data_IF_832840529552
#
_entry.id   IF_832840529552
#
_cell.length_a   1.000
_cell.length_b   1.000
_cell.length_c   1.000
_cell.angle_alpha   90.00
_cell.angle_beta   90.00
_cell.angle_gamma   90.00
#
_symmetry.space_group_name_H-M   'P 1'
#
loop_
_entity.id
_entity.type
_entity.pdbx_description
1 polymer ?
#
# COMPACT_ATOMS: atom_id res chain seq x y z
N UNK A 1 37.17 51.31 -24.20
CA UNK A 1 38.71 51.53 -24.55
C UNK A 1 40.06 50.77 -23.21
N UNK A 2 41.00 50.38 -23.98
CA UNK A 2 42.04 50.43 -23.55
C UNK A 2 42.16 49.30 -22.52
N UNK A 3 42.65 47.80 -22.35
CA UNK A 3 43.48 46.95 -22.24
C UNK A 3 44.93 47.23 -21.73
N UNK A 4 45.12 46.46 -20.67
CA UNK A 4 46.48 45.35 -20.46
C UNK A 4 46.71 45.06 -19.63
N UNK A 5 47.16 43.84 -20.12
CA UNK A 5 48.63 42.50 -19.86
C UNK A 5 48.63 41.95 -18.07
N UNK A 6 48.62 40.60 -18.43
CA UNK A 6 49.40 39.86 -17.42
C UNK A 6 50.91 40.18 -17.48
N UNK A 7 51.52 39.78 -16.64
CA UNK A 7 53.04 38.99 -16.18
C UNK A 7 53.32 38.41 -14.88
N UNK A 8 53.01 36.97 -14.67
CA UNK A 8 54.00 36.17 -13.93
C UNK A 8 55.47 36.02 -13.17
N UNK A 9 54.62 35.35 -12.07
CA UNK A 9 55.96 34.86 -11.08
C UNK A 9 56.55 34.85 -10.11
N UNK A 10 57.02 34.68 -8.77
CA UNK A 10 58.16 33.75 -8.39
C UNK A 10 57.47 33.24 -7.02
N UNK A 11 57.76 31.58 -6.49
CA UNK A 11 57.54 31.79 -5.00
C UNK A 11 58.16 32.05 -4.15
N UNK A 12 58.34 32.14 -2.81
CA UNK A 12 59.23 32.16 -1.69
C UNK A 12 58.36 31.09 -0.50
N UNK A 13 59.07 29.92 -0.49
CA UNK A 13 58.48 29.19 0.95
C UNK A 13 58.67 29.55 2.16
N UNK A 14 58.12 29.82 2.95
CA UNK A 14 58.32 29.48 4.28
C UNK A 14 57.19 28.50 4.77
N UNK A 15 57.92 27.50 5.69
CA UNK A 15 57.51 26.52 6.03
C UNK A 15 57.05 27.50 7.43
N UNK A 16 55.96 27.39 7.79
CA UNK A 16 55.23 27.93 9.50
C UNK A 16 54.61 26.59 9.70
N UNK A 17 54.90 25.20 10.20
CA UNK A 17 53.72 24.32 10.96
C UNK A 17 53.04 25.03 12.41
N UNK A 18 51.85 25.11 11.98
CA UNK A 18 50.75 25.00 12.68
C UNK A 18 49.78 24.24 12.44
N UNK A 19 50.63 23.03 13.73
CA UNK A 19 49.40 22.20 14.37
C UNK A 19 48.32 22.96 14.96
N UNK A 20 47.58 23.15 14.51
CA UNK A 20 45.91 23.42 14.53
C UNK A 20 44.85 21.80 14.33
N UNK A 21 44.83 21.02 15.36
CA UNK A 21 43.83 20.34 15.32
C UNK A 21 42.84 20.89 15.03
N UNK A 22 42.15 20.98 13.93
CA UNK A 22 40.47 21.45 13.52
C UNK A 22 40.20 19.91 13.19
N UNK A 23 39.53 19.35 14.33
CA UNK A 23 38.06 18.40 13.56
C UNK A 23 36.51 18.97 12.82
N UNK A 24 37.05 19.72 12.33
CA UNK A 24 36.21 20.30 11.26
C UNK A 24 36.27 19.92 9.91
N UNK A 25 35.33 18.85 9.71
CA UNK A 25 34.62 18.54 7.98
C UNK A 25 35.53 18.44 7.61
N UNK A 26 36.41 17.43 7.55
CA UNK A 26 37.03 17.25 5.51
C UNK A 26 35.44 16.48 5.21
N UNK A 27 35.45 17.58 4.02
CA UNK A 27 34.82 17.47 2.72
C UNK A 27 34.90 16.04 2.18
N UNK A 28 34.31 15.36 2.09
CA UNK A 28 34.82 13.35 1.53
C UNK A 28 34.48 13.92 0.29
N UNK A 29 35.77 13.59 -0.59
CA UNK A 29 35.99 13.38 -1.62
C UNK A 29 34.62 12.89 -2.26
N UNK A 30 33.83 13.22 -4.11
CA UNK A 30 32.90 12.04 -3.93
C UNK A 30 33.03 10.47 -3.91
N UNK A 31 34.37 10.25 -4.45
CA UNK A 31 34.73 8.95 -4.22
C UNK A 31 34.46 8.93 -3.10
N UNK A 32 35.54 9.26 -1.92
CA UNK A 32 35.33 8.49 -0.42
C UNK A 32 33.98 8.33 0.16
N UNK A 33 32.63 9.30 -0.59
CA UNK A 33 31.50 9.67 -0.63
C UNK A 33 30.98 7.79 -0.74
N UNK A 34 31.50 7.96 -2.39
CA UNK A 34 30.75 6.45 -3.23
C UNK A 34 31.23 5.32 -2.35
N UNK A 35 32.43 4.99 -1.86
CA UNK A 35 33.14 3.95 -1.32
C UNK A 35 32.67 3.80 0.66
N UNK A 36 31.62 4.93 0.83
CA UNK A 36 31.40 4.72 2.11
C UNK A 36 30.12 3.57 2.46
N UNK A 37 30.44 2.50 3.32
CA UNK A 37 29.25 1.90 3.79
C UNK A 37 28.42 2.33 4.53
N UNK A 38 27.00 1.68 3.82
CA UNK A 38 25.59 2.33 4.62
C UNK A 38 25.11 1.48 5.18
N UNK A 39 25.67 -0.01 4.65
CA UNK A 39 25.18 -0.99 5.32
C UNK A 39 25.43 -2.04 5.36
N UNK A 40 25.75 -3.31 6.56
CA UNK A 40 26.37 -4.63 6.38
C UNK A 40 25.37 -6.16 6.58
N UNK A 41 25.06 -6.75 5.48
CA UNK A 41 24.47 -7.94 5.52
C UNK A 41 25.06 -9.33 5.57
N UNK A 42 25.25 -9.89 6.79
CA UNK A 42 26.19 -11.36 6.75
C UNK A 42 27.33 -10.68 6.86
N UNK A 43 28.03 -11.06 5.61
CA UNK A 43 29.73 -10.49 5.44
C UNK A 43 29.65 -9.24 4.00
N UNK A 44 28.61 -9.15 3.38
CA UNK A 44 28.50 -8.10 2.20
C UNK A 44 28.35 -6.90 2.78
N UNK A 45 28.87 -5.98 2.36
CA UNK A 45 29.08 -4.64 2.39
C UNK A 45 27.85 -4.09 1.77
N UNK A 46 27.14 -3.13 1.65
CA UNK A 46 26.34 -2.13 0.64
C UNK A 46 27.14 -0.62 0.63
N UNK A 47 27.45 0.11 -0.63
CA UNK A 47 27.93 1.19 -0.03
C UNK A 47 27.38 2.59 -0.84
N UNK A 48 27.55 3.60 -0.58
CA UNK A 48 25.98 4.31 -0.92
C UNK A 48 26.42 4.62 -2.29
N UNK A 49 27.52 4.29 -2.66
CA UNK A 49 27.86 4.58 -4.00
C UNK A 49 26.87 3.98 -5.06
N UNK A 50 26.26 2.38 -4.59
CA UNK A 50 25.69 1.44 -5.06
C UNK A 50 24.63 1.41 -4.70
N UNK A 51 23.86 2.71 -3.80
CA UNK A 51 22.72 2.57 -3.61
C UNK A 51 22.40 4.01 -4.63
N UNK A 52 23.26 5.13 -4.58
CA UNK A 52 22.81 6.09 -5.56
C UNK A 52 23.13 5.86 -6.86
N UNK A 53 23.74 4.79 -7.07
CA UNK A 53 23.86 4.36 -8.49
C UNK A 53 22.29 3.64 -9.26
N UNK A 54 21.32 3.04 -7.95
CA UNK A 54 19.87 2.59 -8.74
C UNK A 54 19.08 3.95 -8.22
N UNK A 55 19.60 4.80 -7.31
CA UNK A 55 18.63 6.05 -7.43
C UNK A 55 18.39 6.92 -8.84
N UNK A 56 19.83 6.74 -9.33
CA UNK A 56 19.83 7.61 -10.83
C UNK A 56 18.51 7.91 -11.60
N UNK A 57 17.95 7.11 -11.85
CA UNK A 57 16.63 7.40 -12.24
C UNK A 57 15.48 8.09 -11.76
N UNK A 58 15.19 8.00 -10.01
CA UNK A 58 14.42 8.87 -9.24
C UNK A 58 15.51 10.00 -10.17
N UNK A 59 16.36 10.62 -9.26
CA UNK A 59 16.71 11.62 -9.34
C UNK A 59 16.94 12.24 -10.37
N UNK A 60 16.59 12.09 -11.64
CA UNK A 60 16.18 12.57 -12.93
C UNK A 60 14.48 13.42 -12.90
N UNK A 61 13.90 12.13 -12.37
CA UNK A 61 12.21 12.43 -12.32
C UNK A 61 12.32 13.88 -11.42
N UNK A 62 13.51 13.64 -9.88
CA UNK A 62 13.14 14.87 -9.11
C UNK A 62 13.56 16.21 -10.02
N UNK A 63 14.80 15.69 -10.36
CA UNK A 63 15.09 17.35 -11.39
C UNK A 63 14.40 17.70 -11.96
N UNK A 64 13.67 17.04 -12.66
CA UNK A 64 12.52 17.61 -13.41
C UNK A 64 11.09 18.30 -13.31
N UNK A 65 10.90 17.61 -11.56
CA UNK A 65 9.91 18.27 -10.86
C UNK A 65 10.22 19.45 -9.74
N UNK A 66 11.31 19.56 -9.26
CA UNK A 66 11.79 20.92 -8.03
C UNK A 66 13.16 21.31 -9.08
N UNK A 67 13.70 21.03 -10.39
CA UNK A 67 14.57 21.94 -11.09
C UNK A 67 15.70 21.80 -10.43
N UNK A 68 17.30 21.90 -11.09
CA UNK A 68 18.11 22.20 -11.10
C UNK A 68 18.85 22.58 -9.34
N UNK A 69 17.77 23.19 -8.77
CA UNK A 69 18.07 23.78 -7.41
C UNK A 69 17.85 22.54 -6.50
N UNK A 70 17.04 21.41 -6.44
CA UNK A 70 16.48 20.21 -5.81
C UNK A 70 17.26 20.24 -4.76
N UNK A 71 18.69 20.01 -4.90
CA UNK A 71 19.22 20.36 -3.39
C UNK A 71 19.85 21.29 -2.21
N UNK A 72 18.75 22.33 -2.60
CA UNK A 72 18.73 23.23 -1.42
C UNK A 72 16.98 23.22 -1.02
N UNK A 73 16.12 22.47 -2.12
CA UNK A 73 14.46 22.36 -1.49
C UNK A 73 14.46 21.16 -0.47
N UNK A 74 13.78 21.06 0.28
CA UNK A 74 13.61 20.46 1.61
C UNK A 74 12.69 19.25 1.71
N UNK A 75 11.83 19.39 0.42
CA UNK A 75 10.76 18.71 0.17
C UNK A 75 11.80 17.21 -1.09
N UNK A 76 12.66 17.87 -1.61
CA UNK A 76 13.26 17.45 -2.56
C UNK A 76 14.51 16.34 -1.92
N UNK A 77 15.13 17.13 -1.28
CA UNK A 77 16.03 16.34 -0.04
C UNK A 77 15.30 15.10 0.85
N UNK A 78 14.43 15.61 1.48
CA UNK A 78 13.22 14.56 2.04
C UNK A 78 13.08 13.07 1.58
N UNK A 79 12.56 13.61 0.00
CA UNK A 79 11.90 12.65 -0.71
C UNK A 79 13.08 11.73 -1.16
N UNK A 80 14.36 11.98 -1.86
CA UNK A 80 14.83 11.60 -1.90
C UNK A 80 16.34 10.84 -0.51
N UNK A 81 15.93 11.16 0.56
CA UNK A 81 16.23 10.67 1.79
C UNK A 81 15.30 9.23 1.76
N UNK A 82 14.02 9.31 1.60
CA UNK A 82 13.12 7.94 1.53
C UNK A 82 13.61 7.19 0.74
N UNK A 83 13.45 8.00 -0.40
CA UNK A 83 14.16 7.18 -1.83
C UNK A 83 15.25 6.21 -1.34
N UNK A 84 16.49 6.70 -1.19
CA UNK A 84 17.71 5.66 -0.49
C UNK A 84 17.46 4.71 0.54
N UNK A 85 16.44 5.04 0.94
CA UNK A 85 15.96 4.29 2.11
C UNK A 85 15.70 3.17 1.84
N UNK A 86 14.56 2.99 0.99
CA UNK A 86 13.90 2.10 0.45
C UNK A 86 14.81 1.48 -0.76
N UNK A 87 15.89 1.82 -1.74
CA UNK A 87 16.71 1.52 -2.43
C UNK A 87 17.92 0.38 -1.40
N UNK A 88 18.35 1.11 -0.26
CA UNK A 88 18.74 0.12 0.85
C UNK A 88 18.57 -1.00 0.84
N UNK A 89 16.69 -1.10 1.76
CA UNK A 89 16.13 -1.78 2.16
C UNK A 89 15.97 -2.99 0.96
N UNK A 90 15.29 -2.36 -0.26
CA UNK A 90 15.81 -3.52 -1.16
C UNK A 90 16.97 -4.34 -1.49
N UNK A 91 17.77 -3.83 -1.50
CA UNK A 91 19.32 -4.34 -1.61
C UNK A 91 19.50 -5.19 -0.54
N UNK A 92 19.28 -5.05 0.91
CA UNK A 92 18.94 -5.45 2.15
C UNK A 92 18.74 -6.97 2.00
N UNK A 93 17.61 -7.37 1.18
CA UNK A 93 16.48 -7.72 1.28
C UNK A 93 16.88 -8.79 0.13
N UNK A 94 17.37 -8.68 -0.86
CA UNK A 94 17.91 -9.09 -2.52
C UNK A 94 19.10 -9.56 -1.86
N UNK A 95 20.37 -9.49 -1.39
CA UNK A 95 21.62 -10.08 -0.28
C UNK A 95 20.83 -11.27 0.50
N UNK A 96 19.68 -11.34 0.95
CA UNK A 96 19.05 -11.66 2.66
C UNK A 96 18.25 -13.44 1.55
N UNK A 97 17.53 -12.86 0.73
CA UNK A 97 16.60 -13.45 -0.34
C UNK A 97 17.82 -14.74 -0.96
N UNK A 98 18.60 -14.31 -1.71
CA UNK A 98 20.15 -14.91 -2.47
C UNK A 98 20.57 -16.04 -1.34
N UNK A 99 21.00 -15.46 -0.65
CA UNK A 99 21.51 -16.23 0.39
C UNK A 99 20.74 -17.06 1.13
N UNK A 100 19.66 -16.94 1.50
CA UNK A 100 18.75 -18.18 1.99
C UNK A 100 18.63 -18.92 1.08
N UNK A 101 18.55 -18.67 -0.48
CA UNK A 101 18.30 -19.46 -1.46
C UNK A 101 19.47 -20.70 -1.51
N UNK A 102 20.38 -20.26 -1.73
CA UNK A 102 21.69 -20.51 -1.21
C UNK A 102 21.27 -21.78 -0.58
N UNK A 103 21.70 -21.14 0.87
CA UNK A 103 21.71 -22.20 2.23
C UNK A 103 20.67 -23.46 1.92
N UNK A 104 19.10 -22.88 1.81
CA UNK A 104 17.90 -23.59 1.28
C UNK A 104 18.27 -24.83 0.31
N UNK A 105 18.82 -24.79 -0.70
CA UNK A 105 19.18 -25.21 -2.18
C UNK A 105 17.85 -25.07 -3.25
N UNK A 106 17.57 -23.60 -2.97
CA UNK A 106 16.56 -23.38 -3.67
C UNK A 106 16.60 -22.05 -4.94
N UNK A 107 17.94 -21.96 -4.96
CA UNK A 107 18.19 -21.24 -5.91
C UNK A 107 18.03 -21.45 -7.63
N UNK A 108 17.84 -20.86 -7.99
CA UNK A 108 17.25 -21.31 -9.18
C UNK A 108 18.13 -21.29 -10.54
N UNK A 109 18.23 -22.45 -11.42
CA UNK A 109 19.77 -22.53 -12.36
C UNK A 109 19.42 -21.20 -13.11
N UNK A 110 20.75 -20.85 -13.46
CA UNK A 110 21.11 -19.68 -14.58
C UNK A 110 20.12 -20.05 -15.85
N UNK A 111 19.78 -21.22 -16.08
CA UNK A 111 19.38 -21.41 -17.52
C UNK A 111 17.98 -20.96 -17.23
N UNK A 112 17.35 -21.26 -15.56
CA UNK A 112 16.11 -20.70 -15.39
C UNK A 112 15.51 -19.35 -15.04
N UNK A 113 16.98 -18.60 -14.79
CA UNK A 113 17.04 -17.32 -14.65
C UNK A 113 16.35 -16.72 -15.85
N UNK A 114 17.71 -17.10 -16.53
CA UNK A 114 17.31 -16.36 -17.79
C UNK A 114 16.21 -16.59 -19.11
N UNK A 115 15.67 -17.66 -18.71
CA UNK A 115 14.34 -18.12 -19.51
C UNK A 115 12.87 -17.12 -18.84
N UNK A 116 12.81 -17.10 -17.73
CA UNK A 116 12.07 -16.23 -16.76
C UNK A 116 12.35 -14.62 -17.10
N UNK A 117 13.47 -14.23 -17.28
CA UNK A 117 13.93 -12.72 -17.39
C UNK A 117 13.25 -12.04 -18.61
N UNK A 118 13.76 -13.48 -19.35
CA UNK A 118 13.65 -12.74 -20.78
C UNK A 118 11.96 -12.74 -20.84
N UNK A 119 10.80 -13.74 -20.66
CA UNK A 119 9.69 -13.72 -20.48
C UNK A 119 9.66 -12.35 -19.90
N UNK A 120 9.62 -11.96 -18.55
CA UNK A 120 9.31 -10.68 -18.18
C UNK A 120 9.91 -9.75 -18.76
N UNK A 121 10.56 -9.68 -20.01
CA UNK A 121 10.62 -8.66 -20.64
C UNK A 121 9.94 -8.69 -21.84
N UNK A 122 9.46 -9.56 -22.07
CA UNK A 122 8.30 -9.44 -23.43
C UNK A 122 6.88 -8.74 -22.34
N UNK A 123 6.72 -9.48 -21.57
CA UNK A 123 5.44 -9.02 -20.65
C UNK A 123 5.43 -7.62 -20.87
N UNK A 124 6.50 -6.50 -20.75
CA UNK A 124 6.88 -5.53 -20.22
C UNK A 124 6.84 -5.17 -21.83
N UNK A 125 7.44 -5.43 -22.73
CA UNK A 125 6.67 -5.09 -24.30
C UNK A 125 5.83 -5.04 -24.41
N UNK A 126 4.30 -6.17 -23.69
CA UNK A 126 3.40 -5.95 -24.70
C UNK A 126 2.69 -4.64 -23.49
N UNK A 127 2.97 -4.01 -22.81
CA UNK A 127 2.51 -2.80 -22.40
C UNK A 127 2.72 -1.44 -23.35
N UNK A 128 3.98 -1.86 -24.08
CA UNK A 128 3.96 -0.64 -25.22
C UNK A 128 2.96 -1.04 -26.83
N UNK A 129 3.08 0.10 -27.18
CA UNK A 129 2.25 -0.14 -28.60
C UNK A 129 2.73 -0.79 -29.78
N UNK A 130 4.38 -0.51 -29.42
CA UNK A 130 5.31 -1.25 -30.78
C UNK A 130 6.49 -1.26 -30.05
N UNK A 131 7.44 -1.72 -30.61
CA UNK A 131 8.87 -2.03 -30.02
C UNK A 131 9.42 -0.67 -30.31
N UNK A 132 9.08 0.15 -31.37
CA UNK A 132 9.50 1.68 -31.01
C UNK A 132 9.41 2.38 -30.37
N UNK A 133 8.13 2.30 -29.60
CA UNK A 133 7.59 2.91 -28.04
C UNK A 133 8.71 2.34 -27.03
N UNK A 134 8.66 1.16 -27.21
CA UNK A 134 9.61 0.56 -26.43
C UNK A 134 11.08 1.19 -25.95
N UNK A 135 11.84 1.05 -27.21
CA UNK A 135 13.15 1.58 -27.34
C UNK A 135 13.18 2.93 -27.34
N UNK A 136 12.02 4.23 -27.79
CA UNK A 136 11.91 5.14 -27.25
C UNK A 136 12.00 5.49 -25.57
N UNK A 137 11.56 4.25 -25.32
CA UNK A 137 11.29 4.81 -23.85
C UNK A 137 12.40 3.91 -22.68
N UNK A 138 13.26 3.05 -23.19
CA UNK A 138 14.26 2.84 -22.99
C UNK A 138 15.60 3.81 -22.94
N UNK A 139 15.47 4.47 -24.80
CA UNK A 139 16.06 5.89 -24.77
C UNK A 139 16.46 7.15 -23.73
N UNK A 140 15.04 7.16 -23.18
CA UNK A 140 14.18 8.28 -22.52
C UNK A 140 14.80 7.99 -20.80
N UNK A 141 14.75 6.52 -20.19
CA UNK A 141 15.40 5.77 -19.49
C UNK A 141 16.93 6.17 -19.27
N UNK A 142 17.29 6.32 -20.47
CA UNK A 142 18.91 6.12 -20.71
C UNK A 142 19.64 4.99 -20.28
N UNK A 143 18.54 3.47 -20.87
CA UNK A 143 19.04 2.34 -20.47
C UNK A 143 19.12 1.45 -21.81
N UNK A 144 19.75 0.62 -22.07
CA UNK A 144 20.05 -0.25 -22.75
C UNK A 144 18.91 -1.31 -22.60
N UNK A 145 18.40 -2.18 -23.42
CA UNK A 145 17.93 -3.69 -23.37
C UNK A 145 18.67 -4.78 -22.53
N UNK A 146 19.89 -4.64 -22.60
CA UNK A 146 20.88 -5.11 -21.94
C UNK A 146 21.08 -4.87 -20.40
N UNK A 147 20.67 -3.83 -20.17
CA UNK A 147 20.90 -3.34 -18.68
C UNK A 147 19.33 -3.58 -18.22
N UNK A 148 18.55 -3.34 -18.57
CA UNK A 148 17.28 -3.71 -18.36
C UNK A 148 16.96 -5.09 -18.21
N UNK A 149 17.62 -6.37 -18.62
CA UNK A 149 18.01 -7.43 -18.35
C UNK A 149 18.50 -8.00 -16.96
N UNK A 150 19.32 -6.99 -16.63
CA UNK A 150 19.91 -7.68 -15.47
C UNK A 150 19.21 -6.60 -14.42
N UNK A 151 18.32 -5.47 -14.72
CA UNK A 151 17.72 -5.10 -13.22
C UNK A 151 16.42 -5.38 -13.06
N UNK A 152 16.23 -6.71 -13.93
CA UNK A 152 15.16 -7.69 -14.08
C UNK A 152 15.63 -9.03 -13.29
N UNK A 153 17.21 -9.33 -13.33
CA UNK A 153 17.27 -10.38 -12.73
C UNK A 153 16.70 -10.87 -10.78
N UNK A 154 17.01 -9.66 -10.22
CA UNK A 154 16.86 -9.94 -8.89
C UNK A 154 15.67 -9.90 -8.22
N UNK A 155 14.46 -9.14 -9.49
CA UNK A 155 13.09 -9.50 -8.94
C UNK A 155 12.67 -11.18 -8.96
N UNK A 156 13.06 -10.99 -10.62
CA UNK A 156 13.27 -12.70 -11.37
C UNK A 156 13.64 -14.27 -10.10
N UNK A 157 14.39 -13.57 -9.27
CA UNK A 157 14.88 -15.22 -8.22
C UNK A 157 14.09 -14.91 -7.74
N UNK A 158 14.07 -13.65 -6.84
CA UNK A 158 12.67 -12.78 -5.66
C UNK A 158 11.64 -13.78 -6.06
N UNK A 159 10.74 -13.79 -7.32
CA UNK A 159 9.41 -14.41 -7.38
C UNK A 159 9.76 -15.70 -7.45
N UNK A 160 10.38 -16.48 -7.98
CA UNK A 160 10.91 -18.01 -7.98
C UNK A 160 11.20 -18.25 -6.72
N UNK A 161 12.02 -17.68 -5.74
CA UNK A 161 12.25 -18.44 -4.06
C UNK A 161 10.91 -18.22 -3.38
N UNK A 162 10.33 -16.89 -4.03
CA UNK A 162 8.50 -16.74 -3.00
C UNK A 162 7.62 -17.78 -3.59
N UNK A 163 7.42 -18.09 -4.88
CA UNK A 163 6.85 -19.26 -5.40
C UNK A 163 7.23 -20.73 -4.58
N UNK A 164 8.75 -20.79 -4.60
CA UNK A 164 8.93 -22.42 -4.06
C UNK A 164 8.78 -22.14 -2.63
N UNK A 165 8.65 -20.82 -1.49
CA UNK A 165 8.88 -20.63 -0.27
C UNK A 165 6.63 -20.96 0.13
N UNK A 166 5.89 -20.72 -0.91
CA UNK A 166 4.93 -20.85 -1.01
C UNK A 166 3.68 -21.52 -1.62
N UNK A 167 4.64 -22.66 -2.58
CA UNK A 167 3.80 -23.63 -3.38
C UNK A 167 3.27 -24.54 -2.62
N UNK A 168 3.05 -24.52 -1.78
CA UNK A 168 2.12 -25.47 -0.40
C UNK A 168 0.92 -25.01 0.57
N UNK A 169 1.30 -24.06 0.12
CA UNK A 169 0.12 -22.78 0.54
C UNK A 169 -0.94 -22.12 -0.02
N UNK A 170 -2.31 -23.53 0.45
CA UNK A 170 -3.42 -23.15 0.20
C UNK A 170 -4.64 -23.18 1.28
N UNK A 171 -5.68 -22.33 1.23
CA UNK A 171 -6.99 -22.45 2.04
C UNK A 171 -7.32 -23.93 1.61
N UNK A 172 -7.77 -24.37 3.03
CA UNK A 172 -8.61 -25.43 2.58
C UNK A 172 -9.89 -25.37 2.75
N UNK A 173 -11.28 -26.26 2.04
CA UNK A 173 -11.65 -26.32 2.02
C UNK A 173 -12.83 -26.06 2.76
N UNK A 174 -12.37 -26.22 4.11
CA UNK A 174 -13.26 -25.90 5.44
C UNK A 174 -13.62 -24.13 5.39
N UNK A 175 -11.74 -23.83 5.44
CA UNK A 175 -11.68 -21.87 5.67
C UNK A 175 -12.20 -21.27 4.21
N UNK A 176 -12.76 -22.30 3.08
CA UNK A 176 -13.01 -21.35 2.04
C UNK A 176 -14.83 -21.60 2.16
N UNK A 177 -15.35 -22.80 3.20
CA UNK A 177 -16.74 -22.70 3.60
C UNK A 177 -17.16 -21.93 4.54
N UNK A 178 -16.41 -21.54 5.46
CA UNK A 178 -16.03 -20.74 6.88
C UNK A 178 -15.97 -19.36 6.33
N UNK A 179 -15.39 -18.71 5.63
CA UNK A 179 -15.44 -17.69 5.25
C UNK A 179 -16.81 -17.49 3.90
N UNK A 180 -17.32 -18.22 3.08
CA UNK A 180 -18.39 -18.22 2.97
C UNK A 180 -19.79 -17.68 3.59
N UNK A 181 -19.75 -18.38 4.80
CA UNK A 181 -20.94 -18.47 5.59
C UNK A 181 -21.00 -17.32 6.22
N UNK A 182 -19.80 -16.85 6.84
CA UNK A 182 -19.35 -15.36 7.71
C UNK A 182 -19.44 -14.20 7.16
N UNK A 183 -19.69 -14.60 5.90
CA UNK A 183 -19.31 -12.96 4.86
C UNK A 183 -20.01 -13.17 3.75
N UNK A 184 -22.00 -13.92 3.83
CA UNK A 184 -22.60 -13.98 2.79
C UNK A 184 -22.68 -12.72 1.93
N UNK A 185 -22.51 -11.07 3.11
CA UNK A 185 -22.88 -9.63 2.30
C UNK A 185 -21.82 -9.27 1.39
N UNK A 186 -20.64 -10.22 1.22
CA UNK A 186 -19.63 -10.05 0.39
C UNK A 186 -19.89 -10.86 -1.18
N UNK A 187 -20.87 -12.12 -0.90
CA UNK A 187 -21.17 -13.04 -1.93
C UNK A 187 -22.26 -12.49 -2.47
N UNK A 188 -23.12 -11.23 -2.00
CA UNK A 188 -24.73 -10.87 -2.80
C UNK A 188 -24.11 -10.16 -3.64
N UNK A 189 -24.63 -10.60 -4.99
CA UNK A 189 -25.45 -9.79 -6.30
C UNK A 189 -25.52 -8.17 -5.91
N UNK A 190 -24.92 -7.34 -6.43
CA UNK A 190 -25.03 -5.94 -6.32
C UNK A 190 -26.50 -5.47 -7.40
N UNK A 191 -27.15 -4.64 -7.11
CA UNK A 191 -27.11 -3.83 -5.63
C UNK A 191 -27.74 -4.80 -4.33
N UNK A 192 -27.63 -4.08 -3.36
CA UNK A 192 -27.99 -4.70 -1.93
C UNK A 192 -27.82 -3.24 -0.84
N UNK A 193 -29.33 -2.19 -1.54
CA UNK A 193 -29.38 -1.43 -0.16
C UNK A 193 -30.70 -1.14 0.09
N UNK A 194 -31.13 -0.04 0.81
CA UNK A 194 -32.26 0.07 1.87
C UNK A 194 -32.31 1.38 1.86
N UNK A 195 -33.88 1.84 1.63
CA UNK A 195 -34.02 3.08 2.00
C UNK A 195 -34.77 3.82 2.87
N UNK A 196 -33.87 3.59 4.47
CA UNK A 196 -34.52 3.86 5.55
C UNK A 196 -34.71 5.00 5.76
N UNK A 197 -36.00 5.52 6.89
CA UNK A 197 -36.13 6.43 7.46
C UNK A 197 -36.18 6.07 9.14
N UNK A 198 -35.83 7.24 10.00
CA UNK A 198 -35.18 6.81 11.93
C UNK A 198 -36.22 7.96 12.23
N UNK A 199 -36.73 7.77 13.15
CA UNK A 199 -36.70 8.73 14.72
C UNK A 199 -36.12 8.71 15.78
N UNK A 200 -34.56 9.28 15.63
CA UNK A 200 -33.90 9.15 16.61
C UNK A 200 -34.18 9.88 17.97
N UNK A 201 -34.07 9.46 18.89
CA UNK A 201 -34.71 10.43 20.54
C UNK A 201 -33.59 9.77 21.47
N UNK A 202 -33.67 10.52 22.68
CA UNK A 202 -32.95 10.80 23.59
C UNK A 202 -33.08 9.48 25.02
N UNK A 203 -34.00 8.76 24.98
CA UNK A 203 -34.94 7.80 25.66
C UNK A 203 -35.61 6.30 25.18
N UNK A 204 -35.58 5.64 25.84
CA UNK A 204 -35.79 4.54 25.10
C UNK A 204 -37.99 4.90 25.62
N UNK A 205 -38.30 5.34 26.34
CA UNK A 205 -39.27 5.36 26.75
C UNK A 205 -40.25 6.23 25.39
N UNK A 206 -39.34 6.99 24.97
CA UNK A 206 -39.71 7.95 23.70
C UNK A 206 -39.74 7.18 22.22
N UNK A 207 -38.53 6.14 22.54
CA UNK A 207 -38.91 5.48 21.39
C UNK A 207 -40.32 4.19 20.89
N UNK A 208 -40.36 3.91 22.26
CA UNK A 208 -41.73 3.29 23.07
C UNK A 208 -42.66 3.97 22.68
N UNK A 209 -43.16 5.14 23.23
CA UNK A 209 -43.83 5.89 22.84
C UNK A 209 -44.57 6.56 21.03
N UNK A 210 -43.56 6.32 20.60
CA UNK A 210 -43.79 6.29 19.01
C UNK A 210 -44.23 5.01 18.63
N UNK A 211 -43.48 4.07 18.95
CA UNK A 211 -43.53 3.05 18.49
C UNK A 211 -45.31 2.55 18.68
N UNK A 212 -45.97 3.10 19.59
CA UNK A 212 -47.06 2.75 20.18
C UNK A 212 -48.04 3.66 19.49
N UNK A 213 -47.34 4.71 18.79
CA UNK A 213 -48.64 5.42 17.69
C UNK A 213 -48.31 4.76 16.90
N UNK A 214 -47.50 4.39 15.90
CA UNK A 214 -47.38 3.89 14.95
C UNK A 214 -48.20 2.90 14.79
N UNK A 215 -48.29 1.85 15.93
CA UNK A 215 -49.51 0.78 15.82
C UNK A 215 -50.61 1.06 15.83
N UNK A 216 -51.01 2.44 16.16
CA UNK A 216 -52.47 2.88 16.03
C UNK A 216 -52.55 3.41 15.09
N UNK A 217 -51.38 3.30 13.95
CA UNK A 217 -51.67 4.21 12.48
C UNK A 217 -51.10 5.61 12.33
N UNK A 218 -50.67 5.61 12.97
CA UNK A 218 -49.90 7.42 12.91
C UNK A 218 -49.23 7.61 11.69
N UNK A 219 -48.78 8.41 10.63
CA UNK A 219 -47.73 8.85 9.91
C UNK A 219 -46.33 8.92 10.46
N UNK A 220 -45.66 8.01 9.87
CA UNK A 220 -43.84 7.89 10.64
C UNK A 220 -43.24 9.00 10.07
N UNK A 221 -43.60 10.15 8.97
CA UNK A 221 -43.19 11.22 8.45
C UNK A 221 -43.44 12.32 9.66
N UNK A 222 -44.77 12.55 9.81
CA UNK A 222 -44.91 13.35 10.73
C UNK A 222 -43.96 13.33 12.23
N UNK A 223 -44.64 11.97 12.56
CA UNK A 223 -43.88 11.54 14.16
C UNK A 223 -42.55 11.88 13.78
N UNK A 224 -41.79 12.05 12.89
CA UNK A 224 -40.54 11.76 12.66
C UNK A 224 -40.05 13.60 12.81
N UNK A 225 -41.17 14.09 12.49
CA UNK A 225 -40.73 15.82 12.55
C UNK A 225 -41.16 16.34 13.46
N UNK A 226 -42.35 15.53 14.07
CA UNK A 226 -43.04 16.18 15.83
C UNK A 226 -41.83 15.74 17.34
N UNK A 227 -41.19 14.51 17.16
CA UNK A 227 -40.19 13.67 17.85
C UNK A 227 -38.80 13.61 17.35
N UNK A 228 -38.24 13.52 16.22
CA UNK A 228 -37.03 13.66 16.29
C UNK A 228 -36.29 14.35 16.57
N UNK A 229 -34.93 14.01 16.89
CA UNK A 229 -33.44 15.22 17.59
C UNK A 229 -32.66 15.26 16.56
N UNK A 230 -32.70 15.00 15.48
CA UNK A 230 -31.56 15.05 14.19
C UNK A 230 -32.36 16.12 12.71
N UNK A 231 -30.59 15.97 12.13
CA UNK A 231 -31.33 17.03 10.77
C UNK A 231 -32.68 16.22 10.06
N UNK A 232 -32.98 15.32 10.51
CA UNK A 232 -33.37 14.31 8.96
C UNK A 232 -35.05 14.25 9.55
N UNK A 233 -35.59 15.38 10.29
CA UNK A 233 -36.79 14.97 11.26
C UNK A 233 -37.74 16.07 9.91
N UNK A 234 -37.33 16.79 9.72
CA UNK A 234 -37.85 17.77 8.84
C UNK A 234 -38.25 17.19 7.27
N UNK A 235 -37.60 16.16 7.41
CA UNK A 235 -37.98 15.32 5.65
C UNK A 235 -38.30 14.27 6.35
N UNK A 236 -39.37 13.71 6.89
CA UNK A 236 -39.50 12.39 7.52
C UNK A 236 -38.87 11.50 8.01
N UNK A 237 -37.48 12.15 8.25
CA UNK A 237 -36.80 10.88 8.72
C UNK A 237 -36.03 9.90 7.76
N UNK A 238 -36.35 10.93 6.16
CA UNK A 238 -35.69 9.87 5.41
C UNK A 238 -33.91 10.22 5.36
N UNK A 239 -32.87 8.98 4.90
CA UNK A 239 -31.54 9.03 5.00
C UNK A 239 -31.35 8.77 3.32
N UNK A 240 -32.15 7.97 2.27
CA UNK A 240 -31.50 8.13 1.07
C UNK A 240 -31.48 6.93 0.91
N UNK A 241 -30.99 6.40 -0.31
CA UNK A 241 -30.36 5.16 -0.49
C UNK A 241 -28.96 4.69 0.65
N UNK A 242 -29.16 3.57 1.04
CA UNK A 242 -27.87 3.28 1.64
C UNK A 242 -27.75 1.48 1.44
N UNK A 243 -26.60 1.63 1.10
CA UNK A 243 -25.26 0.22 0.39
C UNK A 243 -25.57 -1.04 1.85
N UNK A 244 -26.06 -2.02 1.90
CA UNK A 244 -25.85 -2.73 3.26
C UNK A 244 -24.21 -2.76 3.77
N UNK A 245 -23.38 -2.63 2.48
CA UNK A 245 -22.14 -2.84 3.63
C UNK A 245 -21.29 -1.59 3.72
N UNK A 246 -21.80 -0.80 3.62
CA UNK A 246 -21.54 0.63 4.28
C UNK A 246 -21.05 0.36 5.34
N UNK A 247 -19.74 1.43 5.73
CA UNK A 247 -18.98 1.64 6.97
C UNK A 247 -19.49 3.48 7.76
N UNK A 248 -20.22 3.84 6.53
CA UNK A 248 -20.32 5.29 7.27
C UNK A 248 -21.45 5.08 8.45
N UNK A 249 -22.42 3.97 8.45
CA UNK A 249 -24.10 3.95 9.44
C UNK A 249 -23.47 3.55 10.54
N UNK A 250 -23.96 3.35 11.71
CA UNK A 250 -23.59 2.24 13.26
C UNK A 250 -24.36 1.28 12.91
N UNK A 251 -23.67 -0.18 13.04
CA UNK A 251 -23.51 -1.25 12.81
C UNK A 251 -25.34 -1.81 13.29
N UNK A 252 -25.02 -1.63 14.65
CA UNK A 252 -26.90 -2.32 15.36
C UNK A 252 -27.82 -1.16 14.68
N UNK A 253 -27.40 0.05 13.92
CA UNK A 253 -28.23 0.46 13.07
C UNK A 253 -28.83 0.01 12.34
N UNK A 254 -27.73 -0.37 11.11
CA UNK A 254 -27.78 -1.19 9.77
C UNK A 254 -28.40 -2.53 9.59
N UNK A 255 -28.21 -3.19 10.90
CA UNK A 255 -28.41 -4.51 11.22
C UNK A 255 -29.91 -4.47 11.41
N UNK A 256 -30.51 -3.62 12.19
CA UNK A 256 -31.87 -2.99 12.69
C UNK A 256 -32.82 -2.84 11.13
N UNK A 257 -32.28 -1.90 10.54
CA UNK A 257 -32.60 -1.18 9.33
C UNK A 257 -32.85 -2.45 8.31
N UNK A 258 -31.99 -3.15 8.10
CA UNK A 258 -32.01 -4.21 7.00
C UNK A 258 -33.24 -5.43 7.23
N UNK A 259 -33.15 -5.75 8.94
CA UNK A 259 -34.20 -6.80 9.23
C UNK A 259 -35.81 -6.55 9.33
N UNK A 260 -35.95 -5.10 8.53
CA UNK A 260 -37.27 -4.37 8.78
C UNK A 260 -37.98 -5.12 7.31
N UNK A 261 -38.54 -5.36 7.31
CA UNK A 261 -39.67 -5.86 5.67
C UNK A 261 -39.66 -4.17 5.11
N UNK A 262 -39.72 -4.65 4.04
CA UNK A 262 -40.54 -2.84 2.74
C UNK A 262 -41.70 -2.46 3.29
N UNK A 263 -41.63 -1.01 3.65
CA UNK A 263 -42.73 -0.38 4.29
C UNK A 263 -42.90 -0.90 5.86
N UNK A 264 -42.47 -1.57 6.47
CA UNK A 264 -42.70 -1.59 8.30
C UNK A 264 -41.56 -1.03 8.52
N UNK A 265 -41.97 -0.76 10.16
CA UNK A 265 -40.69 -0.21 11.14
C UNK A 265 -40.61 -1.23 12.66
N UNK A 266 -39.26 -0.86 12.67
CA UNK A 266 -38.94 -1.69 14.45
C UNK A 266 -39.84 -1.89 15.30
N UNK A 267 -40.13 -2.86 15.69
CA UNK A 267 -41.34 -2.83 16.75
C UNK A 267 -40.61 -3.08 18.25
N UNK A 268 -39.33 -2.58 18.27
CA UNK A 268 -38.32 -2.50 19.46
C UNK A 268 -37.54 -1.46 19.19
N UNK A 269 -37.19 -0.53 20.21
CA UNK A 269 -36.39 0.75 20.33
C UNK A 269 -34.95 0.20 19.83
N UNK A 270 -34.26 0.99 19.11
CA UNK A 270 -32.87 0.39 18.85
C UNK A 270 -32.08 1.25 19.33
N UNK A 271 -31.00 0.80 20.07
CA UNK A 271 -29.92 1.76 21.22
C UNK A 271 -28.71 1.59 20.10
N UNK A 272 -28.42 2.97 19.90
CA UNK A 272 -26.54 3.08 19.49
C UNK A 272 -26.08 4.29 20.31
N UNK A 273 -25.01 4.49 20.08
CA UNK A 273 -24.38 5.71 20.72
C UNK A 273 -24.44 7.13 20.29
N UNK A 274 -25.80 7.30 19.40
CA UNK A 274 -26.71 8.39 19.34
C UNK A 274 -28.07 8.94 19.99
N UNK A 275 -28.41 7.34 20.83
CA UNK A 275 -29.61 7.48 21.19
C UNK A 275 -30.48 6.36 20.93
N UNK A 276 -31.65 6.49 20.89
CA UNK A 276 -32.76 5.78 20.37
C UNK A 276 -33.24 5.61 19.36
N UNK A 277 -32.91 4.62 18.10
CA UNK A 277 -33.57 4.87 16.95
C UNK A 277 -35.08 4.15 17.01
N UNK A 278 -35.98 4.20 16.29
CA UNK A 278 -37.42 3.86 15.28
C UNK A 278 -36.71 3.93 14.33
N UNK A 279 -36.87 2.81 13.08
CA UNK A 279 -36.32 2.73 11.65
C UNK A 279 -37.60 2.18 10.90
N UNK A 280 -37.75 2.80 9.99
CA UNK A 280 -38.41 2.03 9.20
C UNK A 280 -38.16 1.86 8.00
N UNK A 281 -38.32 0.83 7.13
CA UNK A 281 -37.72 0.63 5.54
C UNK A 281 -38.72 1.10 4.51
N UNK A 282 -39.03 2.30 3.69
CA UNK A 282 -39.41 2.68 2.85
C UNK A 282 -39.13 1.79 1.52
N UNK A 283 -37.79 1.84 1.39
CA UNK A 283 -37.92 0.76 0.24
C UNK A 283 -36.41 -0.09 0.15
N UNK A 284 -36.46 -1.46 -0.37
CA UNK A 284 -35.41 -2.39 -0.32
C UNK A 284 -35.16 -3.06 -1.78
N UNK A 285 -34.22 -3.00 -2.21
CA UNK A 285 -33.24 -3.41 -3.44
C UNK A 285 -32.45 -4.43 -2.68
N UNK A 286 -32.70 -5.61 -2.62
CA UNK A 286 -32.27 -7.23 -2.07
C UNK A 286 -32.07 -8.15 -3.58
N UNK A 287 -30.65 -8.36 -4.02
CA UNK A 287 -30.47 -9.84 -4.57
C UNK A 287 -30.06 -11.06 -4.23
N UNK A 288 -29.74 -12.01 -4.39
CA UNK A 288 -29.74 -13.43 -3.87
C UNK A 288 -28.30 -13.50 -3.54
N UNK A 289 -27.59 -14.12 -2.57
CA UNK A 289 -26.83 -14.48 -2.40
C UNK A 289 -25.88 -15.61 -3.19
N UNK A 290 -24.98 -14.99 -3.88
CA UNK A 290 -24.28 -16.16 -5.05
C UNK A 290 -24.22 -17.64 -4.15
N UNK A 291 -24.49 -18.56 -5.18
CA UNK A 291 -24.26 -19.82 -4.24
C UNK A 291 -22.92 -19.96 -4.03
N UNK A 292 -22.37 -20.84 -3.32
CA UNK A 292 -21.53 -21.38 -2.79
C UNK A 292 -20.66 -21.71 -3.94
N UNK A 293 -21.31 -23.11 -4.60
CA UNK A 293 -20.60 -23.12 -5.72
C UNK A 293 -19.94 -22.56 -6.88
N UNK A 294 -20.80 -21.18 -6.97
CA UNK A 294 -20.44 -20.23 -8.06
C UNK A 294 -19.38 -19.12 -7.46
N UNK A 295 -19.09 -19.29 -5.72
CA UNK A 295 -18.02 -18.57 -5.69
C UNK A 295 -16.55 -19.08 -5.22
N UNK A 296 -16.63 -20.22 -5.29
CA UNK A 296 -15.75 -21.26 -4.47
C UNK A 296 -14.71 -20.76 -4.83
N UNK A 297 -14.03 -21.03 -5.79
CA UNK A 297 -12.97 -21.21 -6.54
C UNK A 297 -12.12 -19.84 -6.49
N UNK A 298 -12.64 -18.38 -6.09
CA UNK A 298 -12.73 -17.39 -6.12
C UNK A 298 -12.66 -16.63 -4.63
N UNK A 299 -12.76 -17.82 -4.03
CA UNK A 299 -12.86 -17.76 -2.44
C UNK A 299 -11.50 -18.33 -1.92
N UNK A 300 -11.61 -19.51 -2.89
CA UNK A 300 -10.00 -19.75 -2.29
C UNK A 300 -8.92 -19.70 -2.97
N UNK A 301 -9.03 -19.00 -4.40
CA UNK A 301 -7.87 -18.37 -4.57
C UNK A 301 -7.72 -17.16 -3.84
N UNK A 302 -8.56 -16.22 -3.31
CA UNK A 302 -8.51 -14.97 -2.67
C UNK A 302 -8.06 -15.53 -1.49
N UNK A 303 -7.71 -16.76 -0.23
CA UNK A 303 -7.69 -16.52 1.06
C UNK A 303 -6.10 -17.60 0.75
N UNK A 304 -6.08 -18.10 -0.26
CA UNK A 304 -4.66 -18.75 -0.65
C UNK A 304 -3.28 -17.54 -1.23
N UNK A 305 -4.28 -16.38 -1.65
CA UNK A 305 -3.32 -15.58 -1.70
C UNK A 305 -2.48 -14.84 -0.61
N UNK A 306 -3.71 -14.43 0.32
CA UNK A 306 -3.56 -14.15 1.57
C UNK A 306 -2.46 -14.67 2.13
N UNK A 307 -3.10 -15.90 2.52
CA UNK A 307 -2.05 -16.90 3.24
C UNK A 307 -0.40 -17.23 2.72
N UNK A 308 -0.71 -16.91 1.12
CA UNK A 308 0.66 -16.75 0.83
C UNK A 308 1.66 -15.84 0.97
N UNK A 309 1.04 -14.97 0.95
CA UNK A 309 1.76 -13.36 1.37
C UNK A 309 2.18 -13.12 2.61
N UNK A 310 1.22 -13.52 3.81
CA UNK A 310 1.56 -13.40 4.96
C UNK A 310 3.07 -14.49 5.46
N UNK A 311 2.38 -15.72 4.65
CA UNK A 311 3.76 -16.73 4.68
C UNK A 311 5.28 -16.62 4.74
N UNK A 312 5.00 -15.84 3.52
CA UNK A 312 6.10 -14.81 2.87
C UNK A 312 6.37 -13.91 3.84
N UNK A 313 5.90 -12.95 4.43
CA UNK A 313 6.13 -12.17 5.39
C UNK A 313 7.25 -12.59 6.31
N UNK A 314 6.26 -13.42 6.97
CA UNK A 314 6.70 -14.52 8.22
C UNK A 314 8.08 -14.62 8.24
N UNK A 315 8.39 -15.38 6.45
CA UNK A 315 10.12 -15.98 6.53
C UNK A 315 10.46 -14.77 5.78
N UNK A 316 10.58 -13.54 5.23
CA UNK A 316 11.21 -12.67 5.37
C UNK A 316 11.66 -12.20 6.94
N UNK A 317 10.59 -12.40 7.43
CA UNK A 317 10.87 -11.44 8.63
C UNK A 317 12.14 -12.47 9.47
N UNK A 318 12.17 -13.69 9.48
CA UNK A 318 12.84 -14.60 10.00
C UNK A 318 14.12 -14.55 9.58
N UNK A 319 14.09 -14.56 8.06
CA UNK A 319 15.73 -14.09 6.90
C UNK A 319 16.53 -12.85 7.81
N UNK A 320 15.84 -11.91 7.96
CA UNK A 320 16.07 -10.66 7.85
C UNK A 320 16.32 -10.76 9.49
N UNK A 321 16.09 -11.42 10.64
CA UNK A 321 16.30 -11.74 12.02
C UNK A 321 17.59 -12.61 11.97
N UNK A 322 17.71 -13.44 10.96
CA UNK A 322 19.24 -14.06 10.84
C UNK A 322 20.15 -13.81 10.07
N UNK A 323 19.88 -12.41 9.31
CA UNK A 323 20.62 -11.79 8.56
C UNK A 323 21.96 -10.67 9.22
N UNK A 324 21.81 -10.66 10.30
CA UNK A 324 23.10 -9.82 10.78
C UNK A 324 23.33 -8.86 10.49
N UNK A 325 21.78 -7.92 10.09
CA UNK A 325 22.04 -6.57 9.60
C UNK A 325 22.54 -5.58 10.32
N UNK A 326 23.36 -4.48 9.54
CA UNK A 326 23.61 -3.47 10.71
C UNK A 326 23.88 -2.44 9.26
N UNK A 327 22.52 -1.63 9.76
CA UNK A 327 22.30 -0.06 9.20
C UNK A 327 23.13 1.09 9.51
N UNK A 328 23.95 1.95 8.65
CA UNK A 328 24.53 3.02 9.01
C UNK A 328 23.81 4.44 8.47
N UNK A 329 22.49 4.74 9.18
CA UNK A 329 21.44 6.01 8.40
C UNK A 329 22.24 7.23 8.61
N UNK A 330 23.46 7.13 9.34
CA UNK A 330 24.29 8.59 9.85
C UNK A 330 24.50 9.24 7.98
N UNK A 331 25.16 7.79 7.19
CA UNK A 331 25.59 7.77 5.83
C UNK A 331 24.92 7.63 5.25
N UNK A 332 23.55 7.13 4.99
CA UNK A 332 22.54 7.23 3.96
C UNK A 332 21.93 8.65 3.49
N UNK A 333 22.01 9.30 4.08
CA UNK A 333 21.56 10.47 4.00
C UNK A 333 22.43 11.77 3.25
#
# INVERSE_FOLDING_TARGET
MRNVKKVIAAALITATALSAVGCGVVEKTPEGVNKTVVAKVYNKKITRGQVDEQLAPVLENVKAQFGEGYETNDQAKQYLAEQRTNILDTMVNDIIIKKKAEELKIMPSEEKINEEVQKQLADIKTSFENEDKFKEALTQAKMTEESLLKELRPSVITNIVYEHVVKDVAATDEEVKQDYDTNQTKYTEKPNRIKPAHILVKTEDEAKAIIERLNKGEDFAALAKEKGTDGTKDNGGELGWIEYDTKQYDKTFMLAAISVPKGEYTKMPIQTQFGYHVIKALDKEEYPVKKFEDVKEQIKTSLSDQKKYQTWQDTMKKWQDEAKITVYDDKLK
#
